data_IF_101936459274
#
_entry.id   IF_101936459274
#
_cell.length_a   1.000
_cell.length_b   1.000
_cell.length_c   1.000
_cell.angle_alpha   90.00
_cell.angle_beta   90.00
_cell.angle_gamma   90.00
#
_symmetry.space_group_name_H-M   'P 1'
#
loop_
_entity.id
_entity.type
_entity.pdbx_description
1 polymer ?
#
# COMPACT_ATOMS: atom_id res chain seq x y z
N UNK A 1 10.56 -43.50 -0.24
CA UNK A 1 9.04 -43.23 -0.22
C UNK A 1 8.97 -41.84 0.07
N UNK A 2 8.54 -40.94 -0.76
CA UNK A 2 8.60 -39.49 -0.63
C UNK A 2 7.73 -38.80 0.31
N UNK A 3 8.38 -37.75 0.91
CA UNK A 3 7.29 -37.27 2.31
C UNK A 3 6.69 -36.43 1.99
N UNK A 4 5.50 -36.33 2.65
CA UNK A 4 4.20 -35.67 2.47
C UNK A 4 5.12 -33.87 1.91
N UNK A 5 5.69 -33.50 2.73
CA UNK A 5 6.53 -32.11 2.43
C UNK A 5 7.21 -32.15 0.78
N UNK A 6 8.12 -33.54 0.56
CA UNK A 6 8.51 -33.54 -0.81
C UNK A 6 6.96 -33.24 -1.73
N UNK A 7 6.05 -34.46 -1.57
CA UNK A 7 5.09 -33.98 -2.55
C UNK A 7 4.10 -32.13 -2.88
N UNK A 8 4.58 -31.54 -1.86
CA UNK A 8 3.80 -30.45 -1.94
C UNK A 8 5.21 -29.55 -2.26
N UNK A 9 6.02 -29.81 -3.00
CA UNK A 9 7.14 -29.09 -3.49
C UNK A 9 8.24 -29.02 -2.18
N UNK A 10 8.42 -28.95 -1.12
CA UNK A 10 9.37 -28.83 -0.49
C UNK A 10 10.60 -29.43 -0.85
N UNK A 11 11.28 -29.04 -0.27
CA UNK A 11 13.29 -29.71 -0.64
C UNK A 11 13.76 -29.74 0.66
N UNK A 12 15.11 -30.80 0.74
CA UNK A 12 15.76 -31.23 1.84
C UNK A 12 17.22 -30.74 1.39
N UNK A 13 17.87 -31.00 2.69
CA UNK A 13 19.56 -30.09 2.22
C UNK A 13 20.00 -30.94 3.63
N UNK A 14 21.19 -31.81 3.96
CA UNK A 14 21.91 -32.85 4.29
C UNK A 14 22.50 -31.63 5.31
N UNK A 15 22.32 -31.77 6.44
CA UNK A 15 23.24 -31.12 7.69
C UNK A 15 23.85 -32.29 8.18
N UNK A 16 24.85 -32.79 8.56
CA UNK A 16 26.05 -33.75 9.12
C UNK A 16 24.59 -35.42 8.57
N UNK A 17 23.89 -36.27 9.48
CA UNK A 17 23.42 -37.28 9.47
C UNK A 17 21.41 -36.84 9.21
N UNK A 18 21.84 -35.60 9.36
CA UNK A 18 19.74 -35.35 9.01
C UNK A 18 19.29 -34.87 7.84
N UNK A 19 18.09 -35.34 7.28
CA UNK A 19 17.76 -34.54 6.50
C UNK A 19 16.87 -32.93 6.78
N UNK A 20 17.24 -31.68 6.48
CA UNK A 20 16.82 -30.49 7.08
C UNK A 20 16.01 -30.14 6.00
N UNK A 21 14.51 -29.79 6.21
CA UNK A 21 13.53 -29.48 5.29
C UNK A 21 14.18 -27.45 4.99
N UNK A 22 13.86 -27.32 3.48
CA UNK A 22 14.20 -25.78 2.85
C UNK A 22 12.68 -25.16 3.34
N UNK A 23 12.62 -24.72 4.44
CA UNK A 23 11.56 -23.59 4.24
C UNK A 23 11.60 -22.63 3.32
N UNK A 24 10.50 -22.54 2.74
CA UNK A 24 10.76 -21.57 1.71
C UNK A 24 9.21 -20.82 2.00
N UNK A 25 9.12 -18.89 2.26
CA UNK A 25 8.36 -18.66 2.36
C UNK A 25 7.85 -18.08 0.73
N UNK A 26 6.65 -18.48 0.50
CA UNK A 26 6.12 -17.88 -0.63
C UNK A 26 6.36 -16.20 -0.87
N UNK A 27 6.94 -16.08 -2.07
CA UNK A 27 7.18 -14.31 -2.36
C UNK A 27 5.58 -13.94 -2.55
N UNK A 28 5.56 -12.88 -1.32
CA UNK A 28 4.62 -12.03 -1.39
C UNK A 28 4.94 -11.12 -2.36
N UNK A 29 3.96 -11.03 -2.96
CA UNK A 29 3.84 -10.03 -4.54
C UNK A 29 4.47 -8.36 -3.62
N UNK A 30 5.45 -8.29 -4.03
CA UNK A 30 5.64 -6.28 -3.69
C UNK A 30 4.98 -5.43 -4.21
N UNK A 31 3.92 -5.98 -3.56
CA UNK A 31 2.99 -4.49 -3.66
C UNK A 31 3.48 -2.93 -3.35
N UNK A 32 3.70 -2.35 -3.91
CA UNK A 32 3.96 -0.87 -3.70
C UNK A 32 3.23 -0.23 -3.15
N UNK A 33 3.51 -0.22 -1.68
CA UNK A 33 2.64 0.41 -0.51
C UNK A 33 2.91 1.83 -0.59
N UNK A 34 1.84 3.03 -1.12
CA UNK A 34 2.04 4.19 -1.06
C UNK A 34 2.11 5.03 0.22
N UNK A 35 1.70 5.96 0.23
CA UNK A 35 2.15 6.97 1.46
C UNK A 35 0.78 6.82 2.82
N UNK A 36 -0.02 6.57 2.24
CA UNK A 36 -1.35 6.18 2.74
C UNK A 36 -1.29 4.85 3.50
N UNK A 37 -1.33 3.98 2.30
CA UNK A 37 -0.80 2.40 3.32
C UNK A 37 0.03 2.54 4.24
N UNK A 38 1.17 3.16 3.95
CA UNK A 38 2.51 2.87 5.20
C UNK A 38 2.01 4.00 6.51
N UNK A 39 0.92 4.84 5.96
CA UNK A 39 0.38 5.61 7.15
C UNK A 39 -0.43 4.81 7.88
N UNK A 40 -1.60 3.70 7.66
CA UNK A 40 -2.16 3.31 8.33
C UNK A 40 -1.51 1.76 8.69
N UNK A 41 -0.49 1.39 8.34
CA UNK A 41 0.59 0.27 8.48
C UNK A 41 0.98 0.82 10.09
N UNK A 42 1.62 2.03 9.69
CA UNK A 42 2.24 2.96 11.45
C UNK A 42 0.53 2.80 12.72
N UNK A 43 -0.54 3.11 11.57
CA UNK A 43 -2.01 3.07 12.48
C UNK A 43 -1.83 1.99 12.74
N UNK A 44 -1.96 1.20 12.66
CA UNK A 44 -2.03 -0.82 12.95
C UNK A 44 -0.74 -1.01 14.15
N UNK A 45 0.36 -0.63 13.32
CA UNK A 45 1.11 -1.37 14.45
C UNK A 45 0.95 -0.59 16.06
N UNK A 46 1.07 0.94 15.69
CA UNK A 46 0.88 1.68 17.46
C UNK A 46 -0.46 1.28 18.17
N UNK A 47 -1.81 1.05 17.07
CA UNK A 47 -3.29 1.23 17.91
C UNK A 47 -3.60 -0.17 18.02
N UNK A 48 -3.45 -0.55 16.61
CA UNK A 48 -4.73 -2.15 16.39
C UNK A 48 -3.82 -3.74 16.12
N UNK A 49 -2.51 -3.53 17.13
CA UNK A 49 -1.66 -4.94 16.77
C UNK A 49 -2.45 -6.21 16.85
N UNK A 50 -3.64 -6.73 17.14
CA UNK A 50 -4.21 -7.17 17.46
C UNK A 50 -4.46 -7.79 15.62
N UNK A 51 -4.90 -6.68 15.15
CA UNK A 51 -5.37 -6.52 13.59
C UNK A 51 -4.38 -6.91 12.81
N UNK A 52 -3.24 -6.40 12.97
CA UNK A 52 -1.94 -6.13 12.43
C UNK A 52 -1.47 -7.68 12.46
N UNK A 53 -1.34 -8.36 13.32
CA UNK A 53 -1.41 -9.62 13.93
C UNK A 53 -1.45 -10.20 12.59
N UNK A 54 -3.14 -10.18 12.94
CA UNK A 54 -3.79 -11.38 12.34
C UNK A 54 -3.93 -11.39 10.29
N UNK A 55 -3.72 -10.04 10.03
CA UNK A 55 -3.49 -9.30 8.81
C UNK A 55 -2.22 -10.03 7.93
N UNK A 56 -1.14 -9.97 8.98
CA UNK A 56 0.14 -10.32 9.03
C UNK A 56 0.03 -11.98 8.65
N UNK A 57 -0.05 -12.80 9.61
CA UNK A 57 -0.33 -13.97 9.69
C UNK A 57 -1.24 -14.71 8.94
N UNK A 58 -2.17 -14.28 8.13
CA UNK A 58 -3.03 -14.48 7.26
C UNK A 58 -2.31 -14.57 5.40
N UNK A 59 -1.19 -13.85 5.57
CA UNK A 59 -0.34 -13.45 4.43
C UNK A 59 -1.52 -12.68 3.51
N UNK A 60 -2.21 -11.49 4.15
CA UNK A 60 -3.11 -10.60 3.17
C UNK A 60 -2.84 -9.14 3.48
N UNK A 61 -1.50 -8.97 4.84
CA UNK A 61 -1.25 -7.60 4.69
C UNK A 61 -0.69 -6.50 3.84
N UNK A 62 0.00 -6.87 2.51
CA UNK A 62 -0.07 -6.41 1.73
C UNK A 62 -1.21 -5.99 0.80
N UNK A 63 -1.71 -6.77 0.62
CA UNK A 63 -3.01 -6.53 -0.54
C UNK A 63 -3.92 -5.79 0.05
N UNK A 64 -4.37 -5.99 1.45
CA UNK A 64 -5.32 -4.65 2.64
C UNK A 64 -4.16 -3.53 2.06
N UNK A 65 -3.40 -3.15 2.12
CA UNK A 65 -2.62 -1.86 2.97
C UNK A 65 -2.64 -1.25 1.31
N UNK A 66 -2.58 -1.84 0.22
CA UNK A 66 -2.57 -1.45 -1.12
C UNK A 66 -3.93 -0.87 -1.35
N UNK A 67 -5.07 -1.62 -1.53
CA UNK A 67 -6.10 -1.09 -1.29
C UNK A 67 -6.48 -0.21 -0.60
N UNK A 68 -6.31 -0.27 0.68
CA UNK A 68 -6.48 0.89 1.12
C UNK A 68 -5.79 2.58 1.24
N UNK A 69 -4.42 2.29 0.43
CA UNK A 69 -3.96 3.09 -0.42
C UNK A 69 -4.87 3.38 -1.76
N UNK A 70 -4.92 2.72 -2.62
CA UNK A 70 -6.43 2.89 -3.44
C UNK A 70 -7.49 3.58 -3.27
N UNK A 71 -8.22 2.97 -2.39
CA UNK A 71 -9.06 3.91 -2.16
C UNK A 71 -8.76 5.41 -1.47
N UNK A 72 -7.92 5.90 -0.60
CA UNK A 72 -7.56 7.30 -0.32
C UNK A 72 -7.07 7.95 -1.25
N UNK A 73 -6.23 7.30 -2.76
CA UNK A 73 -5.54 8.04 -3.02
C UNK A 73 -7.01 8.29 -4.57
N UNK A 74 -7.82 7.43 -4.34
CA UNK A 74 -9.10 7.57 -5.56
C UNK A 74 -10.01 8.91 -4.71
N UNK A 75 -10.30 8.81 -3.59
CA UNK A 75 -11.11 10.06 -2.64
C UNK A 75 -10.32 11.13 -2.67
N UNK A 76 -9.07 11.29 -2.40
CA UNK A 76 -8.08 12.43 -3.11
C UNK A 76 -8.63 13.33 -4.35
N UNK A 77 -8.48 12.37 -5.07
CA UNK A 77 -8.15 12.76 -6.51
C UNK A 77 -9.72 13.44 -6.69
N UNK A 78 -10.41 12.52 -6.40
CA UNK A 78 -12.51 13.15 -6.25
C UNK A 78 -12.20 14.18 -5.86
N UNK A 79 -11.70 14.93 -4.46
CA UNK A 79 -12.24 15.95 -3.26
C UNK A 79 -11.02 17.19 -4.31
N UNK A 80 -10.08 16.55 -4.93
CA UNK A 80 -9.52 17.59 -5.27
C UNK A 80 -10.08 18.15 -6.96
N UNK A 81 -10.60 17.61 -7.70
CA UNK A 81 -11.47 17.96 -8.60
C UNK A 81 -12.91 18.53 -8.47
N UNK A 82 -13.39 18.16 -7.68
CA UNK A 82 -14.14 19.18 -7.03
C UNK A 82 -13.90 20.36 -6.79
N UNK A 83 -12.69 20.45 -5.20
CA UNK A 83 -12.16 21.71 -5.30
C UNK A 83 -11.58 22.83 -6.35
N UNK A 84 -11.58 22.46 -7.48
CA UNK A 84 -10.98 22.73 -8.48
C UNK A 84 -11.82 23.34 -9.37
N UNK A 85 -13.25 22.79 -9.32
CA UNK A 85 -14.54 22.91 -10.41
C UNK A 85 -14.97 24.19 -9.24
N UNK A 86 -15.10 24.03 -7.96
CA UNK A 86 -15.52 25.06 -6.67
C UNK A 86 -14.75 26.63 -6.85
N UNK A 87 -13.28 26.33 -7.00
CA UNK A 87 -12.41 27.70 -7.29
C UNK A 87 -12.41 27.78 -8.80
N UNK A 88 -13.24 27.44 -9.47
CA UNK A 88 -13.33 27.73 -11.21
C UNK A 88 -11.42 28.01 -11.69
N UNK A 89 -10.46 26.82 -10.87
CA UNK A 89 -9.22 26.97 -11.43
C UNK A 89 -9.31 25.99 -12.73
N UNK A 90 -9.21 26.99 -13.88
CA UNK A 90 -9.30 26.54 -15.53
C UNK A 90 -8.01 26.76 -16.10
N UNK A 91 -7.24 25.74 -17.31
CA UNK A 91 -6.38 25.58 -18.00
C UNK A 91 -6.14 27.21 -18.46
N UNK A 92 -7.25 27.75 -18.71
CA UNK A 92 -6.99 29.50 -18.99
C UNK A 92 -6.35 29.98 -18.22
N UNK A 93 -6.49 30.05 -16.48
CA UNK A 93 -5.44 30.53 -15.69
C UNK A 93 -4.41 29.94 -15.52
N UNK A 94 -3.91 28.62 -15.59
CA UNK A 94 -2.79 28.10 -15.78
C UNK A 94 -1.46 28.97 -17.10
N UNK A 95 -2.15 29.06 -17.93
CA UNK A 95 -1.53 30.09 -19.36
C UNK A 95 -1.75 31.45 -18.97
N UNK A 96 -2.74 32.50 -18.47
CA UNK A 96 -2.59 33.39 -18.02
C UNK A 96 -1.51 33.52 -16.93
N UNK A 97 -1.95 33.40 -15.85
CA UNK A 97 -0.91 33.42 -14.64
C UNK A 97 -0.42 32.42 -14.03
N UNK A 98 0.70 31.48 -14.50
CA UNK A 98 0.91 29.83 -13.75
C UNK A 98 1.31 30.15 -12.11
N UNK A 99 1.64 31.13 -11.70
CA UNK A 99 2.28 31.70 -10.56
C UNK A 99 0.91 31.76 -9.43
N UNK A 100 -0.29 32.34 -9.89
CA UNK A 100 -1.39 32.20 -9.15
C UNK A 100 -2.50 30.63 -9.35
N UNK A 101 -2.41 30.10 -10.61
CA UNK A 101 -2.69 28.79 -10.44
C UNK A 101 -2.21 27.65 -9.55
N UNK A 102 -0.50 27.70 -9.68
CA UNK A 102 0.03 27.26 -8.68
C UNK A 102 -0.02 27.24 -7.18
N UNK A 103 -0.01 28.49 -6.67
CA UNK A 103 -0.58 29.10 -5.58
C UNK A 103 -1.74 28.80 -4.96
N UNK A 104 -2.84 28.97 -6.07
CA UNK A 104 -4.57 28.04 -5.70
C UNK A 104 -4.27 26.24 -5.89
N UNK A 105 -3.56 25.77 -6.52
CA UNK A 105 -3.60 24.35 -6.55
C UNK A 105 -3.03 23.81 -5.27
N UNK A 106 -2.00 24.43 -4.78
CA UNK A 106 -1.14 23.79 -3.35
C UNK A 106 -2.38 24.64 -2.29
N UNK A 107 -3.09 25.51 -2.28
CA UNK A 107 -3.95 25.88 -1.48
C UNK A 107 -5.17 24.83 -1.22
N UNK A 108 -5.69 24.34 -2.35
CA UNK A 108 -6.46 23.08 -2.53
C UNK A 108 -5.88 21.82 -1.97
N UNK A 109 -4.82 21.67 -2.54
CA UNK A 109 -4.09 20.07 -1.96
C UNK A 109 -3.84 20.38 -0.08
N UNK A 110 -3.48 21.88 0.00
CA UNK A 110 -3.46 21.70 1.88
C UNK A 110 -4.97 21.67 2.52
N UNK A 111 -5.67 21.91 1.74
CA UNK A 111 -7.30 21.72 2.52
C UNK A 111 -7.90 20.29 2.49
N UNK A 112 -7.27 19.74 1.44
CA UNK A 112 -7.54 17.99 1.17
C UNK A 112 -6.99 16.85 1.37
N UNK A 113 -5.45 17.48 1.63
CA UNK A 113 -4.40 16.32 2.93
C UNK A 113 -4.98 16.67 4.28
#
# INVERSE_FOLDING_TARGET
MKSLFEQFGGTYHNESDYLIPNPTLPKSEENDIGIYGQQHLRYLQEYLKLTYINLLTNSVLNEYLSEIDNQACERFSQIMEQMKQEQEITEQLKEDNPIEWTRKMNCIRQQVE
#
